data_IF_637063412163
#
_entry.id   IF_637063412163
#
_cell.length_a   1.000
_cell.length_b   1.000
_cell.length_c   1.000
_cell.angle_alpha   90.00
_cell.angle_beta   90.00
_cell.angle_gamma   90.00
#
_symmetry.space_group_name_H-M   'P 1'
#
loop_
_entity.id
_entity.type
_entity.pdbx_description
1 polymer ?
#
# COMPACT_ATOMS: atom_id res chain seq x y z
N UNK A 1 -3.28 8.21 19.37
CA UNK A 1 -1.92 7.27 18.20
C UNK A 1 -2.84 5.74 18.89
N UNK A 2 -2.35 4.81 17.92
CA UNK A 2 -2.80 3.44 18.35
C UNK A 2 -1.99 2.73 19.20
N UNK A 3 -1.10 3.55 19.45
CA UNK A 3 0.08 2.98 20.81
C UNK A 3 -0.16 3.86 22.02
N UNK A 4 -1.12 4.46 22.31
CA UNK A 4 -1.81 5.44 23.67
C UNK A 4 -2.07 4.45 24.32
N UNK A 5 -1.74 4.16 25.52
CA UNK A 5 -2.01 3.13 26.37
C UNK A 5 -2.64 4.26 27.67
N UNK A 6 -3.32 5.59 27.34
CA UNK A 6 -4.37 6.26 28.09
C UNK A 6 -5.63 6.10 27.52
N UNK A 7 -5.55 5.30 26.45
CA UNK A 7 -7.05 5.10 25.43
C UNK A 7 -7.86 4.01 25.82
N UNK A 8 -8.86 3.89 26.60
CA UNK A 8 -9.50 2.93 26.99
C UNK A 8 -10.54 2.20 25.76
N UNK A 9 -9.57 1.47 24.61
CA UNK A 9 -10.14 1.01 23.32
C UNK A 9 -11.53 0.42 23.39
N UNK A 10 -11.97 -0.19 24.63
CA UNK A 10 -13.65 -1.15 24.67
C UNK A 10 -14.37 -0.05 24.83
N UNK A 11 -13.94 1.01 24.81
CA UNK A 11 -15.09 2.05 24.74
C UNK A 11 -15.87 2.31 23.88
N UNK A 12 -15.17 2.04 22.77
CA UNK A 12 -15.09 2.39 20.84
C UNK A 12 -16.37 1.30 20.38
N UNK A 13 -17.39 1.75 20.00
CA UNK A 13 -18.40 0.74 19.43
C UNK A 13 -17.79 0.04 18.13
N UNK A 14 -16.93 1.01 17.44
CA UNK A 14 -16.18 0.09 16.35
C UNK A 14 -14.89 1.41 16.36
N UNK A 15 -13.65 0.78 15.96
CA UNK A 15 -12.41 1.71 15.53
C UNK A 15 -12.37 1.29 14.23
N UNK A 16 -11.77 2.10 13.39
CA UNK A 16 -11.66 2.35 12.21
C UNK A 16 -9.79 3.00 11.90
N UNK A 17 -8.94 1.87 11.47
CA UNK A 17 -7.56 2.20 11.15
C UNK A 17 -7.11 3.40 10.44
N UNK A 18 -6.47 4.09 10.75
CA UNK A 18 -6.73 5.67 9.69
C UNK A 18 -5.21 6.06 10.22
N UNK A 19 -4.45 6.54 8.98
CA UNK A 19 -2.80 7.45 9.49
C UNK A 19 -2.34 6.74 10.64
N UNK A 20 -1.70 5.40 10.58
CA UNK A 20 -1.21 4.71 11.31
C UNK A 20 0.17 4.25 10.59
N UNK A 21 0.58 5.33 10.34
CA UNK A 21 2.09 5.01 8.56
C UNK A 21 3.27 4.70 9.64
N UNK A 22 3.54 5.02 10.90
CA UNK A 22 4.50 4.51 11.92
C UNK A 22 4.83 3.06 11.99
N UNK A 23 3.54 2.32 12.07
CA UNK A 23 3.01 0.64 11.75
C UNK A 23 4.64 -0.17 11.13
N UNK A 24 5.40 0.35 10.22
CA UNK A 24 6.49 -0.85 9.68
C UNK A 24 7.38 -0.84 10.67
N UNK A 25 7.70 -0.17 11.12
CA UNK A 25 8.69 -0.24 12.22
C UNK A 25 8.33 -1.08 13.42
N UNK A 26 7.62 -1.06 13.82
CA UNK A 26 6.51 -1.91 14.96
C UNK A 26 5.60 -2.64 14.48
N UNK A 27 5.84 -3.67 13.51
CA UNK A 27 4.39 -4.24 12.77
C UNK A 27 3.79 -5.70 13.63
N UNK A 28 5.14 -5.90 14.48
CA UNK A 28 4.08 -7.08 15.26
C UNK A 28 3.44 -6.24 16.89
N UNK A 29 3.93 -5.25 16.94
CA UNK A 29 2.83 -4.14 18.21
C UNK A 29 1.87 -3.85 17.59
N UNK A 30 1.87 -3.55 16.16
CA UNK A 30 0.90 -2.85 15.91
C UNK A 30 -0.24 -4.07 15.64
N UNK A 31 0.36 -5.04 14.64
CA UNK A 31 -0.69 -6.26 14.77
C UNK A 31 -1.61 -6.92 16.18
N UNK A 32 -0.88 -6.80 16.97
CA UNK A 32 -1.38 -7.43 18.33
C UNK A 32 -1.90 -6.57 18.52
N UNK A 33 -2.06 -4.93 18.75
CA UNK A 33 -3.17 -3.40 19.25
C UNK A 33 -3.91 -4.14 18.48
N UNK A 34 -4.29 -4.11 17.16
CA UNK A 34 -5.51 -4.68 16.33
C UNK A 34 -5.71 -5.51 16.85
N UNK A 35 -5.51 -7.02 17.08
CA UNK A 35 -6.25 -8.20 17.30
C UNK A 35 -6.60 -7.86 18.56
N UNK A 36 -6.45 -6.99 19.56
CA UNK A 36 -6.84 -6.64 21.10
C UNK A 36 -8.21 -5.86 20.91
N UNK A 37 -8.21 -5.32 19.80
CA UNK A 37 -9.36 -4.40 19.37
C UNK A 37 -10.92 -4.98 19.69
N UNK A 38 -11.75 -4.49 20.23
CA UNK A 38 -13.59 -5.44 20.29
C UNK A 38 -13.82 -5.50 18.81
N UNK A 39 -13.72 -4.81 18.23
CA UNK A 39 -14.09 -4.26 17.02
C UNK A 39 -13.43 -3.40 16.16
N UNK A 40 -12.82 -3.82 15.15
CA UNK A 40 -11.64 -2.82 13.96
C UNK A 40 -12.25 -2.92 12.30
N UNK A 41 -12.16 -2.17 12.07
CA UNK A 41 -11.90 -2.40 10.42
C UNK A 41 -11.01 -1.45 9.50
N UNK A 42 -10.42 -2.33 9.06
CA UNK A 42 -10.22 -3.35 8.08
C UNK A 42 -10.36 -4.53 9.42
N UNK A 43 -10.50 -5.87 9.25
CA UNK A 43 -10.68 -6.38 10.32
C UNK A 43 -9.11 -7.30 10.70
N UNK A 44 -8.50 -7.47 11.40
CA UNK A 44 -7.20 -7.81 11.90
C UNK A 44 -6.37 -9.22 11.25
N UNK A 45 -7.06 -10.11 10.48
CA UNK A 45 -6.83 -10.68 9.42
C UNK A 45 -6.50 -10.00 8.21
N UNK A 46 -7.29 -8.67 7.68
CA UNK A 46 -6.79 -8.09 6.59
C UNK A 46 -5.38 -7.34 6.81
N UNK A 47 -5.78 -6.80 7.99
CA UNK A 47 -4.40 -5.79 8.59
C UNK A 47 -3.13 -6.67 8.07
N UNK A 48 -2.91 -7.97 9.30
CA UNK A 48 -1.82 -9.16 9.19
C UNK A 48 -1.40 -9.48 7.41
N UNK A 49 -2.20 -9.86 6.87
CA UNK A 49 -2.07 -10.25 5.18
C UNK A 49 -1.57 -9.35 4.64
N UNK A 50 -2.28 -7.81 4.59
CA UNK A 50 -1.63 -6.80 3.88
C UNK A 50 -0.57 -6.01 4.06
N UNK A 51 0.03 -5.59 5.35
CA UNK A 51 0.97 -5.14 5.73
C UNK A 51 2.14 -5.54 5.05
N UNK A 52 2.22 -6.35 5.05
CA UNK A 52 3.62 -7.76 3.82
C UNK A 52 2.66 -7.50 2.78
N UNK A 53 3.71 -6.82 1.74
CA UNK A 53 3.98 -6.89 0.52
C UNK A 53 3.55 -8.26 -0.25
N UNK A 54 4.47 -9.71 0.06
CA UNK A 54 4.67 -10.69 -0.46
C UNK A 54 3.61 -11.45 -0.65
N UNK A 55 2.09 -10.86 -0.21
CA UNK A 55 0.65 -11.04 -0.71
C UNK A 55 0.71 -10.96 -2.72
N UNK A 56 1.36 -10.27 -3.22
CA UNK A 56 1.04 -9.75 -4.54
C UNK A 56 1.80 -10.79 -5.31
N UNK A 57 2.60 -11.92 -4.71
CA UNK A 57 3.14 -13.33 -5.35
C UNK A 57 1.79 -13.92 -5.21
N UNK A 58 0.76 -14.15 -4.67
CA UNK A 58 -0.38 -15.27 -4.75
C UNK A 58 -1.52 -14.88 -4.96
N UNK A 59 -1.57 -13.22 -5.64
CA UNK A 59 -2.75 -12.74 -6.41
C UNK A 59 -3.85 -13.17 -7.31
N UNK A 60 -2.23 -13.55 -8.07
CA UNK A 60 -2.50 -14.10 -9.50
C UNK A 60 -3.19 -13.74 -10.73
N UNK A 61 -2.68 -12.21 -10.37
CA UNK A 61 -3.52 -10.87 -11.39
C UNK A 61 -1.95 -10.76 -12.40
N UNK A 62 -2.22 -9.73 -13.30
CA UNK A 62 -1.30 -8.88 -13.12
C UNK A 62 -0.52 -7.65 -12.88
N UNK A 63 0.30 -8.43 -11.54
CA UNK A 63 0.95 -7.36 -10.86
C UNK A 63 2.77 -6.91 -11.67
N UNK A 64 3.27 -5.86 -11.20
CA UNK A 64 4.66 -5.43 -11.51
C UNK A 64 5.52 -6.79 -11.23
N UNK A 65 6.39 -7.37 -11.58
CA UNK A 65 7.23 -8.61 -11.77
C UNK A 65 8.08 -8.11 -10.23
N UNK A 66 7.98 -8.87 -9.79
CA UNK A 66 8.78 -8.64 -8.10
C UNK A 66 9.44 -9.97 -7.54
N UNK A 67 10.94 -9.78 -7.59
CA UNK A 67 11.60 -10.58 -7.58
C UNK A 67 11.80 -10.51 -4.97
N UNK A 68 11.38 -11.36 -4.64
CA UNK A 68 11.74 -11.56 -3.45
C UNK A 68 12.94 -11.83 -2.48
N UNK A 69 13.59 -10.87 -1.84
CA UNK A 69 14.95 -11.36 -1.11
C UNK A 69 14.54 -11.59 0.13
N UNK A 70 14.66 -12.93 0.36
CA UNK A 70 14.63 -13.21 1.98
C UNK A 70 16.20 -12.73 2.56
N UNK A 71 16.17 -11.71 4.20
CA UNK A 71 17.63 -12.19 5.03
C UNK A 71 18.56 -13.29 4.58
N UNK A 72 20.03 -12.79 4.04
CA UNK A 72 20.97 -13.54 3.52
C UNK A 72 20.81 -13.52 1.82
N UNK A 73 19.90 -13.22 0.96
CA UNK A 73 19.89 -13.54 -0.28
C UNK A 73 20.71 -12.65 -1.00
N UNK A 74 21.51 -12.60 -2.28
CA UNK A 74 22.20 -11.69 -2.60
C UNK A 74 21.42 -11.37 -3.73
N UNK A 75 21.71 -9.95 -4.10
CA UNK A 75 20.88 -8.82 -5.17
C UNK A 75 21.43 -9.72 -6.40
N UNK A 76 20.74 -10.35 -7.31
CA UNK A 76 21.11 -10.15 -8.92
C UNK A 76 20.88 -9.22 -9.32
N UNK A 77 21.57 -8.13 -9.54
CA UNK A 77 20.53 -6.70 -10.19
C UNK A 77 20.11 -6.68 -11.73
N UNK A 78 18.58 -6.16 -12.22
CA UNK A 78 18.18 -6.56 -13.25
C UNK A 78 19.24 -5.31 -14.40
N UNK A 79 19.22 -6.06 -15.34
CA UNK A 79 19.86 -5.12 -16.50
C UNK A 79 19.48 -3.75 -16.99
N UNK A 80 18.53 -3.54 -16.05
CA UNK A 80 17.42 -2.39 -16.75
C UNK A 80 17.54 -1.32 -15.40
N UNK A 81 16.89 -0.36 -15.68
CA UNK A 81 16.36 0.28 -14.33
C UNK A 81 15.33 -0.26 -13.47
N UNK A 82 15.65 -0.06 -11.93
CA UNK A 82 14.80 -0.65 -11.28
C UNK A 82 14.96 -0.52 -9.51
N UNK A 83 13.38 -1.02 -8.95
CA UNK A 83 13.42 -0.11 -7.59
C UNK A 83 13.79 -1.19 -6.54
N UNK A 84 14.64 -0.65 -5.31
CA UNK A 84 14.48 -1.60 -4.60
C UNK A 84 13.50 -0.64 -3.44
N UNK A 85 12.89 -1.70 -2.40
CA UNK A 85 12.11 -1.38 -1.04
C UNK A 85 11.56 -2.71 -0.34
N UNK A 86 11.25 -2.40 0.97
CA UNK A 86 10.95 -3.49 1.63
C UNK A 86 9.90 -3.88 1.20
N UNK A 87 9.62 -5.31 1.88
CA UNK A 87 8.13 -5.70 1.48
C UNK A 87 7.39 -4.98 2.63
N UNK A 88 7.76 -4.89 3.78
CA UNK A 88 7.01 -4.10 4.47
C UNK A 88 7.24 -2.42 4.99
N UNK A 89 6.41 -1.45 4.52
CA UNK A 89 6.43 -0.09 4.09
C UNK A 89 5.75 0.54 3.75
N UNK A 90 5.38 1.93 4.38
CA UNK A 90 4.54 2.99 4.21
C UNK A 90 4.94 3.79 3.58
N UNK A 91 4.13 4.95 2.63
CA UNK A 91 5.05 6.50 2.44
C UNK A 91 6.49 5.88 1.80
N UNK A 92 6.44 5.19 1.08
CA UNK A 92 7.69 5.08 -0.05
C UNK A 92 9.02 5.10 0.71
N UNK A 93 8.82 5.18 2.33
CA UNK A 93 9.91 4.86 3.21
C UNK A 93 11.05 3.92 2.89
N UNK A 94 12.22 3.77 2.75
CA UNK A 94 13.24 2.61 2.24
C UNK A 94 12.70 2.31 0.88
N UNK A 95 12.47 2.69 0.26
CA UNK A 95 12.48 2.92 -1.38
C UNK A 95 13.17 3.70 -2.63
N UNK A 96 13.67 2.93 -3.18
CA UNK A 96 15.10 3.96 -4.26
C UNK A 96 14.84 3.23 -5.44
N UNK A 97 15.23 4.11 -6.29
CA UNK A 97 15.38 3.63 -7.91
C UNK A 97 17.06 3.85 -8.04
N UNK A 98 17.20 2.76 -8.94
CA UNK A 98 18.65 2.15 -9.51
C UNK A 98 19.06 2.32 -10.91
N UNK A 99 19.89 2.56 -11.30
CA UNK A 99 20.04 2.59 -12.80
C UNK A 99 20.52 0.70 -12.53
N UNK A 100 20.52 0.26 -13.92
CA UNK A 100 21.30 -1.02 -14.04
C UNK A 100 23.26 -0.92 -14.07
N UNK A 101 23.69 -2.10 -13.25
CA UNK A 101 24.86 -1.78 -12.59
C UNK A 101 25.11 -1.01 -11.65
N UNK A 102 23.89 -0.29 -10.60
CA UNK A 102 24.45 0.46 -9.92
C UNK A 102 24.91 -0.24 -8.46
N UNK A 103 26.10 0.22 -7.77
CA UNK A 103 26.58 -0.86 -7.08
C UNK A 103 25.89 -0.54 -5.65
N UNK A 104 25.56 0.47 -5.23
CA UNK A 104 24.74 1.06 -4.18
C UNK A 104 23.30 0.71 -3.86
N UNK A 105 22.89 -0.69 -4.74
CA UNK A 105 21.08 -1.15 -4.54
C UNK A 105 21.97 -2.38 -3.64
N UNK A 106 23.41 -2.96 -3.91
CA UNK A 106 23.49 -4.05 -2.75
C UNK A 106 23.80 -3.50 -1.47
N UNK A 107 24.36 -2.22 -1.65
CA UNK A 107 24.57 -1.70 0.13
C UNK A 107 22.95 -1.38 0.61
N UNK A 108 22.18 -1.24 -0.18
CA UNK A 108 20.70 -0.95 0.20
C UNK A 108 20.10 -2.34 0.52
N UNK A 109 19.91 -3.00 -0.20
CA UNK A 109 19.64 -4.64 0.28
C UNK A 109 20.00 -4.92 1.27
N UNK A 110 21.25 -4.71 1.93
CA UNK A 110 21.90 -5.37 3.13
C UNK A 110 21.52 -4.74 3.98
N UNK A 111 21.27 -3.44 3.96
CA UNK A 111 20.86 -2.46 5.21
C UNK A 111 19.47 -2.70 5.48
N UNK A 112 18.28 -2.89 4.45
CA UNK A 112 17.23 -3.57 4.43
C UNK A 112 16.93 -5.37 5.49
N UNK A 113 17.54 -5.79 4.63
CA UNK A 113 17.95 -7.34 5.75
C UNK A 113 18.58 -7.07 6.74
N UNK A 114 19.58 -6.60 7.44
CA UNK A 114 20.19 -5.58 8.57
C UNK A 114 19.04 -5.92 9.34
N UNK A 115 17.80 -4.85 9.01
CA UNK A 115 16.46 -4.61 9.62
C UNK A 115 15.41 -5.50 9.43
N UNK A 116 16.28 -6.76 9.45
CA UNK A 116 15.00 -8.06 9.55
C UNK A 116 13.90 -7.81 8.24
N UNK A 117 13.72 -7.11 7.11
CA UNK A 117 13.47 -7.18 5.89
C UNK A 117 13.38 -7.84 5.03
N UNK A 118 12.40 -8.70 4.82
CA UNK A 118 12.65 -9.12 2.91
C UNK A 118 12.68 -7.93 2.10
N UNK A 119 13.17 -7.99 0.89
CA UNK A 119 13.64 -7.02 0.22
C UNK A 119 12.74 -6.90 -1.47
N UNK A 120 12.16 -6.51 -1.38
CA UNK A 120 11.51 -6.32 -3.34
C UNK A 120 11.95 -5.29 -3.70
N UNK A 121 12.21 -6.37 -4.98
CA UNK A 121 12.98 -5.76 -6.29
C UNK A 121 12.12 -5.94 -7.66
N UNK A 122 12.23 -4.77 -8.22
CA UNK A 122 10.91 -4.69 -9.02
C UNK A 122 11.58 -3.52 -10.43
N UNK A 123 11.28 -4.08 -11.37
CA UNK A 123 11.97 -3.29 -12.72
C UNK A 123 11.05 -1.69 -12.83
N UNK A 124 11.68 -0.80 -13.04
CA UNK A 124 11.52 0.66 -12.87
C UNK A 124 10.42 0.49 -14.44
N UNK A 125 9.58 1.10 -14.06
CA UNK A 125 8.88 1.43 -15.80
C UNK A 125 8.57 2.67 -16.20
N UNK A 126 9.53 3.09 -17.45
CA UNK A 126 9.79 4.59 -17.65
C UNK A 126 8.75 5.31 -17.96
N UNK A 127 7.09 4.70 -18.06
CA UNK A 127 5.98 5.18 -18.28
C UNK A 127 5.44 6.34 -16.92
N UNK A 128 5.58 5.30 -15.85
CA UNK A 128 5.65 6.25 -14.39
C UNK A 128 6.36 7.52 -14.49
N UNK A 129 7.13 7.90 -14.77
CA UNK A 129 7.76 9.18 -15.20
C UNK A 129 6.93 10.45 -15.74
N UNK A 130 5.78 9.99 -16.72
CA UNK A 130 5.41 10.71 -17.53
C UNK A 130 3.76 10.74 -17.19
N UNK A 131 3.39 9.13 -16.72
CA UNK A 131 1.75 8.83 -16.88
C UNK A 131 1.51 8.55 -15.20
N UNK A 132 2.51 8.72 -14.59
CA UNK A 132 2.12 8.54 -13.29
C UNK A 132 1.80 7.17 -12.38
N UNK A 133 1.05 7.40 -11.49
CA UNK A 133 0.05 5.79 -10.86
C UNK A 133 -1.02 6.35 -10.40
N UNK A 134 -2.12 5.37 -10.92
CA UNK A 134 -3.61 5.85 -10.97
C UNK A 134 -3.80 4.93 -9.32
N UNK A 135 -4.22 5.67 -8.49
CA UNK A 135 -4.80 5.15 -7.24
C UNK A 135 -6.44 4.86 -7.32
N UNK A 136 -7.07 3.50 -7.34
CA UNK A 136 -8.77 3.72 -7.76
C UNK A 136 -8.90 3.37 -5.94
N UNK A 137 -9.67 4.20 -5.36
CA UNK A 137 -10.75 3.60 -4.35
C UNK A 137 -11.51 3.55 -4.36
N UNK A 138 -12.07 2.13 -2.70
CA UNK A 138 -12.93 1.33 -3.04
C UNK A 138 -13.50 1.51 -1.58
N UNK A 139 -14.97 1.86 -1.18
CA UNK A 139 -15.37 1.88 0.13
C UNK A 139 -16.55 1.41 0.05
N UNK A 140 -16.48 0.17 0.93
CA UNK A 140 -17.55 -0.92 1.49
C UNK A 140 -17.90 -1.85 0.17
N UNK A 141 -16.82 -1.96 -0.33
CA UNK A 141 -16.54 -2.95 -1.64
C UNK A 141 -16.42 -2.43 -2.78
N UNK A 142 -17.36 -1.27 -3.15
CA UNK A 142 -17.64 -0.14 -4.23
C UNK A 142 -16.95 0.94 -4.76
N UNK A 143 -16.58 0.71 -5.95
CA UNK A 143 -15.59 1.91 -6.96
C UNK A 143 -16.16 3.46 -6.16
N UNK A 144 -15.25 3.72 -5.66
CA UNK A 144 -15.74 5.45 -5.09
C UNK A 144 -15.27 6.55 -6.12
N UNK A 145 -14.15 6.25 -6.04
CA UNK A 145 -12.81 7.03 -7.36
C UNK A 145 -11.56 6.98 -7.53
N UNK A 146 -11.22 7.53 -7.97
CA UNK A 146 -9.27 7.65 -8.20
C UNK A 146 -9.12 8.85 -8.39
N UNK A 147 -7.49 9.06 -8.27
CA UNK A 147 -6.40 10.11 -8.53
C UNK A 147 -5.53 9.50 -9.21
N UNK A 148 -4.87 10.07 -9.54
CA UNK A 148 -3.20 10.65 -10.48
C UNK A 148 -2.61 10.98 -9.51
N UNK A 149 -1.19 9.80 -9.23
CA UNK A 149 -0.04 10.34 -7.98
C UNK A 149 0.97 10.43 -9.33
N UNK A 150 1.82 11.44 -9.31
CA UNK A 150 3.09 12.21 -9.79
C UNK A 150 4.15 11.36 -9.63
N UNK A 151 4.90 10.70 -10.48
CA UNK A 151 6.55 9.47 -10.01
C UNK A 151 6.88 10.23 -8.73
N UNK A 152 6.92 10.07 -7.95
CA UNK A 152 7.86 10.15 -6.72
C UNK A 152 9.16 9.60 -6.38
N UNK A 153 9.83 9.14 -6.85
CA UNK A 153 11.16 7.79 -6.76
C UNK A 153 12.06 8.80 -8.27
N UNK A 154 13.01 9.96 -7.41
CA UNK A 154 14.10 9.99 -7.88
C UNK A 154 15.15 9.21 -8.01
N UNK A 155 15.81 9.18 -9.75
CA UNK A 155 16.82 8.25 -9.59
C UNK A 155 18.05 8.66 -8.87
N UNK A 156 18.42 7.39 -7.99
CA UNK A 156 19.76 7.88 -7.12
C UNK A 156 19.07 8.17 -5.87
N UNK A 157 18.44 8.45 -5.62
CA UNK A 157 17.64 8.85 -4.01
C UNK A 157 18.28 8.03 -2.89
N UNK A 158 18.32 8.93 -1.87
CA UNK A 158 18.91 7.91 -0.78
C UNK A 158 17.98 7.64 -0.19
N UNK A 159 17.97 6.34 -0.20
CA UNK A 159 16.90 5.55 0.97
C UNK A 159 16.67 6.15 2.18
N UNK A 160 17.67 6.32 2.60
CA UNK A 160 17.71 7.00 4.30
C UNK A 160 16.84 7.86 4.84
N UNK A 161 17.05 9.41 4.29
CA UNK A 161 16.14 10.08 3.90
C UNK A 161 14.45 9.90 3.49
N UNK A 162 13.74 9.65 4.77
CA UNK A 162 12.34 9.77 4.34
C UNK A 162 11.83 10.46 3.28
N UNK A 163 11.51 10.17 2.31
CA UNK A 163 11.09 10.92 1.12
C UNK A 163 9.42 11.82 1.28
N UNK A 164 9.14 12.30 2.44
CA UNK A 164 8.28 13.60 2.19
C UNK A 164 8.69 14.12 0.81
N UNK A 165 8.28 13.58 -0.43
CA UNK A 165 8.26 14.74 -1.50
C UNK A 165 6.76 15.06 -1.60
N UNK A 166 6.47 15.95 -1.76
CA UNK A 166 4.99 16.42 -2.08
C UNK A 166 4.38 16.04 -3.11
N UNK A 167 3.07 15.04 -2.53
CA UNK A 167 2.63 14.24 -3.69
C UNK A 167 1.92 15.13 -5.07
N UNK A 168 2.00 15.17 -5.81
CA UNK A 168 1.23 15.97 -6.64
C UNK A 168 -0.03 14.93 -7.12
N UNK A 169 -1.05 15.19 -6.37
CA UNK A 169 -2.07 14.35 -7.17
C UNK A 169 -3.26 15.73 -7.70
N UNK A 170 -3.90 14.42 -8.26
CA UNK A 170 -4.75 15.39 -9.30
C UNK A 170 -5.88 14.47 -9.72
N UNK A 171 -7.54 14.45 -9.25
CA UNK A 171 -8.60 13.76 -10.01
C UNK A 171 -8.27 13.15 -11.21
N UNK A 172 -9.15 12.16 -11.04
CA UNK A 172 -8.60 11.07 -12.28
C UNK A 172 -9.86 10.33 -12.78
N UNK A 173 -10.55 10.15 -13.97
CA UNK A 173 -11.22 8.67 -14.49
C UNK A 173 -10.38 7.81 -14.81
N UNK A 174 -10.90 6.58 -13.98
CA UNK A 174 -9.98 5.58 -14.51
C UNK A 174 -10.47 5.16 -15.79
N UNK A 175 -9.46 4.22 -16.70
CA UNK A 175 -10.11 3.40 -17.86
C UNK A 175 -10.50 2.37 -17.43
N UNK A 176 -11.24 2.05 -18.05
CA UNK A 176 -12.07 0.79 -18.41
C UNK A 176 -11.20 -0.47 -17.82
N UNK A 177 -10.11 -0.18 -18.58
CA UNK A 177 -8.84 -1.63 -18.28
C UNK A 177 -8.77 -1.43 -16.17
N UNK A 178 -8.55 -0.29 -16.25
CA UNK A 178 -7.58 -0.35 -14.86
C UNK A 178 -8.99 -0.34 -13.80
N UNK A 179 -9.90 -0.10 -14.05
CA UNK A 179 -11.31 -0.32 -13.36
C UNK A 179 -11.37 -1.43 -13.60
N UNK A 180 -11.66 -2.41 -14.17
CA UNK A 180 -11.59 -3.95 -14.54
C UNK A 180 -10.63 -4.46 -13.75
N UNK A 181 -9.77 -4.59 -13.37
CA UNK A 181 -7.87 -4.43 -13.49
C UNK A 181 -8.28 -4.52 -11.57
N UNK A 182 -8.21 -2.89 -10.69
CA UNK A 182 -8.94 -2.80 -9.45
C UNK A 182 -10.21 -4.22 -9.22
N UNK A 183 -10.85 -4.35 -9.91
CA UNK A 183 -12.11 -5.37 -9.34
C UNK A 183 -11.53 -6.69 -9.22
N UNK A 184 -10.98 -6.62 -10.11
CA UNK A 184 -10.31 -8.34 -9.95
C UNK A 184 -9.34 -8.53 -9.33
N UNK A 185 -8.50 -7.31 -8.82
CA UNK A 185 -7.63 -7.18 -8.07
C UNK A 185 -8.36 -7.73 -6.40
N UNK A 186 -9.52 -6.49 -5.95
CA UNK A 186 -10.10 -7.21 -5.05
C UNK A 186 -10.53 -8.73 -4.74
N UNK A 187 -11.15 -8.86 -5.80
CA UNK A 187 -12.07 -10.45 -5.65
C UNK A 187 -10.78 -11.05 -5.84
N UNK A 188 -9.68 -11.02 -6.36
CA UNK A 188 -8.34 -12.11 -5.65
C UNK A 188 -7.91 -11.90 -4.13
N UNK A 189 -8.34 -11.05 -3.61
CA UNK A 189 -7.96 -10.97 -2.31
C UNK A 189 -8.78 -11.82 -1.09
N UNK A 190 -7.93 -12.69 -0.41
CA UNK A 190 -8.66 -13.54 0.58
C UNK A 190 -9.91 -13.38 1.22
N UNK A 191 -10.24 -12.01 0.81
CA UNK A 191 -11.36 -11.63 2.17
C UNK A 191 -12.88 -11.12 1.19
N UNK A 192 -14.27 -11.49 1.65
CA UNK A 192 -14.93 -10.93 0.76
C UNK A 192 -14.96 -9.14 1.06
N UNK A 193 -14.84 -8.37 -0.37
CA UNK A 193 -14.70 -7.38 -1.05
C UNK A 193 -16.01 -6.52 -0.01
N UNK A 194 -16.90 -6.87 0.16
CA UNK A 194 -18.10 -6.52 0.75
C UNK A 194 -17.84 -6.12 2.40
N UNK A 195 -16.46 -6.63 2.78
CA UNK A 195 -16.00 -6.91 4.45
C UNK A 195 -15.31 -5.86 4.49
N UNK A 196 -14.43 -4.82 3.51
CA UNK A 196 -13.62 -4.14 3.48
C UNK A 196 -14.06 -2.94 3.23
N UNK A 197 -14.01 -2.24 4.70
CA UNK A 197 -14.50 -0.94 4.81
C UNK A 197 -13.95 0.22 3.61
N UNK A 198 -12.31 0.40 3.89
CA UNK A 198 -11.69 0.69 1.91
C UNK A 198 -10.93 -0.20 1.59
N UNK A 199 -10.34 0.15 0.67
CA UNK A 199 -9.50 -0.14 -0.33
C UNK A 199 -8.87 0.93 -1.34
N UNK A 200 -7.38 0.57 -1.57
CA UNK A 200 -6.92 1.86 -2.69
C UNK A 200 -6.29 0.47 -3.17
N UNK A 201 -6.37 0.36 -4.78
CA UNK A 201 -5.62 -0.25 -5.90
C UNK A 201 -4.92 0.86 -6.62
N UNK A 202 -3.42 0.40 -6.29
CA UNK A 202 -2.55 1.53 -7.22
C UNK A 202 -2.03 0.39 -8.07
N UNK A 203 -2.38 1.30 -9.18
CA UNK A 203 -2.13 0.71 -10.69
C UNK A 203 -1.19 1.38 -11.44
N UNK A 204 0.27 1.08 -11.99
CA UNK A 204 0.97 1.44 -12.99
C UNK A 204 0.46 1.59 -14.45
N UNK A 205 1.24 2.25 -15.16
CA UNK A 205 0.72 2.08 -16.62
C UNK A 205 1.42 0.51 -17.51
N UNK A 206 0.17 0.07 -18.15
CA UNK A 206 0.30 -1.00 -18.96
C UNK A 206 -1.04 -1.89 -18.76
N UNK A 207 -1.76 -1.85 -18.00
CA UNK A 207 -1.94 -1.72 -16.47
C UNK A 207 -1.55 -2.93 -15.57
N UNK A 208 -0.74 -2.81 -14.38
CA UNK A 208 -0.13 -3.79 -13.56
C UNK A 208 -0.32 -2.72 -12.14
N UNK A 209 -0.76 -4.06 -11.36
CA UNK A 209 -0.96 -3.44 -9.50
C UNK A 209 0.50 -3.42 -9.30
N UNK A 210 0.68 -2.49 -8.56
CA UNK A 210 1.72 -2.24 -8.10
C UNK A 210 1.88 -2.30 -6.40
N UNK A 211 0.58 -1.93 -5.58
CA UNK A 211 0.46 -2.58 -4.48
C UNK A 211 -1.72 -2.56 -4.51
N UNK A 212 -1.87 -3.50 -3.15
CA UNK A 212 -3.34 -3.25 -3.06
C UNK A 212 -3.15 -2.38 -1.64
N UNK A 213 -3.87 -1.58 -1.01
CA UNK A 213 -3.86 -1.04 -0.02
C UNK A 213 -5.56 -1.05 1.09
N UNK A 214 -5.05 -2.05 2.18
CA UNK A 214 -6.45 -2.04 2.88
C UNK A 214 -5.82 -1.84 4.43
N UNK A 215 -4.66 -1.45 4.99
CA UNK A 215 -4.63 -1.13 6.71
C UNK A 215 -4.57 0.38 6.49
N UNK A 216 -4.31 1.45 6.03
CA UNK A 216 -4.52 2.75 6.30
C UNK A 216 -4.02 4.02 5.29
N UNK A 217 -4.96 3.34 3.92
CA UNK A 217 -4.33 3.96 2.30
C UNK A 217 -5.18 5.42 2.50
N UNK A 218 -4.06 6.70 2.50
CA UNK A 218 -4.72 8.27 2.03
C UNK A 218 -5.64 7.40 1.02
N UNK A 219 -6.86 7.72 1.75
CA UNK A 219 -8.42 7.96 0.95
C UNK A 219 -8.53 9.32 -0.55
N UNK A 220 -7.74 10.14 -0.06
CA UNK A 220 -8.03 11.33 -1.00
C UNK A 220 -9.21 12.18 -0.78
N UNK A 221 -10.19 11.98 -0.13
CA UNK A 221 -11.49 12.38 -0.09
C UNK A 221 -12.06 13.39 -0.61
N UNK A 222 -10.79 14.36 -0.57
CA UNK A 222 -10.87 15.61 -1.09
C UNK A 222 -11.33 15.77 -2.22
N UNK A 223 -10.88 14.63 -3.11
CA UNK A 223 -10.72 14.81 -4.77
C UNK A 223 -11.90 14.76 -5.30
N UNK A 224 -12.62 13.98 -4.61
CA UNK A 224 -14.03 13.87 -5.41
C UNK A 224 -15.28 14.05 -4.36
N UNK A 225 -16.05 14.47 -5.09
CA UNK A 225 -17.85 14.95 -4.61
C UNK A 225 -18.18 13.70 -3.98
N UNK A 226 -18.79 14.02 -2.62
CA UNK A 226 -19.26 12.76 -1.94
C UNK A 226 -18.41 11.76 -1.29
N UNK A 227 -17.34 11.18 -1.48
CA UNK A 227 -16.10 10.82 -1.24
C UNK A 227 -16.49 10.45 0.51
N UNK A 228 -16.18 11.75 1.13
CA UNK A 228 -16.60 11.42 2.35
C UNK A 228 -17.78 11.26 3.14
N UNK A 229 -18.97 11.57 2.34
CA UNK A 229 -20.25 11.18 2.24
C UNK A 229 -20.20 9.56 2.23
N UNK A 230 -19.50 9.07 1.55
CA UNK A 230 -19.60 7.76 1.43
C UNK A 230 -19.09 6.97 2.14
N UNK A 231 -17.95 7.03 2.89
CA UNK A 231 -16.88 6.61 3.85
C UNK A 231 -17.57 7.03 5.12
N UNK A 232 -17.88 7.73 5.30
CA UNK A 232 -19.32 8.16 6.80
C UNK A 232 -20.52 7.38 6.66
N UNK A 233 -21.26 7.11 5.55
CA UNK A 233 -22.08 6.28 4.89
C UNK A 233 -21.88 4.70 5.59
N UNK A 234 -20.86 4.13 4.53
CA UNK A 234 -20.12 2.52 5.23
C UNK A 234 -19.95 2.98 6.76
N UNK A 235 -19.32 3.44 7.15
CA UNK A 235 -18.91 3.74 8.59
C UNK A 235 -19.90 3.44 9.81
N UNK A 236 -21.09 4.10 9.22
CA UNK A 236 -22.25 3.99 9.93
C UNK A 236 -22.70 3.06 9.78
N UNK A 237 -23.09 2.12 8.42
CA UNK A 237 -23.77 1.18 8.12
C UNK A 237 -23.03 0.14 8.69
N UNK A 238 -21.59 -0.14 9.14
CA UNK A 238 -21.14 -1.14 9.63
C UNK A 238 -21.02 -1.04 11.33
N UNK A 239 -21.08 0.29 11.81
CA UNK A 239 -21.38 0.43 13.04
C UNK A 239 -22.62 -0.78 13.68
N UNK A 240 -23.86 -0.37 12.58
CA UNK A 240 -24.90 -0.89 13.17
C UNK A 240 -25.30 -2.23 12.75
N UNK A 241 -24.47 -2.69 11.94
CA UNK A 241 -24.46 -4.00 11.30
C UNK A 241 -23.93 -5.20 12.46
N UNK A 242 -24.31 -5.40 13.33
CA UNK A 242 -24.17 -6.26 14.61
C UNK A 242 -23.82 -7.97 13.98
#
# INVERSE_FOLDING_TARGET
MWDDNGVDWAHFDLIVVRSTWDYPSRRDAFLSWAESLPRVLNAPAVLRWNTDKRYLAALGIATVPTTFLEPGDELVAPGRPFVVKPSVGAGSIGAARYDAGDTRARDHVRRLHSAGNTVMVQPFLDAVDHDGEVALHFIGGDFSHAVRKAAMLPLGGDPGEGLFVEERISATAPSEKELELAERTLDAVPFPRQELLYARVDLLPGPLVLETELTEPSLYLGYAEGAAERLAAAIADASRGR
#
